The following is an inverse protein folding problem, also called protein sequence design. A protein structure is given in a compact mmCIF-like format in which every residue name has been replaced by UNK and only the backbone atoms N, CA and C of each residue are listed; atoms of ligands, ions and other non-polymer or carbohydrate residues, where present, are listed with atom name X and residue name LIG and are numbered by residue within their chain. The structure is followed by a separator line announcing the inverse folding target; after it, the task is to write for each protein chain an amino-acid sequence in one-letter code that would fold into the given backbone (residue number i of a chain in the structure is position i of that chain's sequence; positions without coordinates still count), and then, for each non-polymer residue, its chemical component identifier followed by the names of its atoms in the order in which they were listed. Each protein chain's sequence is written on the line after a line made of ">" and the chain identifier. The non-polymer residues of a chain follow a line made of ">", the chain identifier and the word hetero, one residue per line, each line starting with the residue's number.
data_IF_600469197134
#
_entry.id   IF_600469197134
#
_cell.length_a   1.000
_cell.length_b   1.000
_cell.length_c   1.000
_cell.angle_alpha   90.00
_cell.angle_beta   90.00
_cell.angle_gamma   90.00
#
_symmetry.space_group_name_H-M   'P 1'
#
loop_
_entity.id
_entity.type
_entity.pdbx_description
1 polymer ?
#
# COMPACT_ATOMS: atom_id res chain seq x y z
N UNK A 1 15.08 23.04 2.17
CA UNK A 1 15.17 21.72 2.31
C UNK A 1 15.96 21.43 3.08
N UNK A 2 16.92 21.51 2.83
CA UNK A 2 18.72 20.63 3.69
C UNK A 2 18.58 21.01 5.12
N UNK A 3 18.61 22.80 5.22
CA UNK A 3 18.59 23.54 6.75
C UNK A 3 17.31 22.78 7.62
N UNK A 4 16.37 22.32 6.80
CA UNK A 4 14.71 22.05 7.83
C UNK A 4 14.60 21.20 7.70
N UNK A 5 15.61 20.29 7.38
CA UNK A 5 15.00 18.50 7.40
C UNK A 5 14.84 17.74 8.66
N UNK A 6 15.88 18.44 9.55
CA UNK A 6 15.07 17.68 11.27
C UNK A 6 13.91 18.22 11.49
N UNK A 7 13.63 19.17 11.19
CA UNK A 7 12.16 19.92 11.71
C UNK A 7 11.41 19.04 11.13
N UNK A 8 11.26 19.02 9.59
CA UNK A 8 10.08 18.34 8.87
C UNK A 8 10.04 17.48 9.43
N UNK A 9 11.34 16.27 9.35
CA UNK A 9 11.33 15.09 9.74
C UNK A 9 10.77 14.70 11.69
N UNK A 10 10.92 15.37 12.09
CA UNK A 10 10.20 15.43 13.79
C UNK A 10 8.88 15.68 13.41
N UNK A 11 8.18 16.93 12.72
CA UNK A 11 6.69 17.26 12.31
C UNK A 11 6.19 15.84 11.64
N UNK A 12 6.88 15.50 10.77
CA UNK A 12 6.02 14.35 10.01
C UNK A 12 5.59 12.77 10.91
N UNK A 13 6.99 12.68 12.50
CA UNK A 13 6.12 11.70 13.13
C UNK A 13 5.17 12.35 13.96
N UNK A 14 4.22 13.00 13.85
CA UNK A 14 3.51 13.53 14.45
C UNK A 14 2.08 13.79 13.45
N UNK A 15 2.11 13.81 12.27
CA UNK A 15 1.38 13.82 11.74
C UNK A 15 0.79 12.52 10.96
N UNK A 16 -0.84 12.83 10.26
CA UNK A 16 -1.28 11.79 9.92
C UNK A 16 -0.51 10.90 8.92
N UNK A 17 -0.37 10.13 8.65
CA UNK A 17 0.65 8.93 7.95
C UNK A 17 2.21 9.46 7.49
N UNK A 18 3.03 10.36 8.25
CA UNK A 18 3.58 10.68 8.64
C UNK A 18 4.28 11.17 7.07
N UNK A 19 3.08 12.14 6.82
CA UNK A 19 3.39 12.98 5.70
C UNK A 19 3.48 14.84 5.75
N UNK A 20 3.66 15.43 4.90
CA UNK A 20 3.51 17.23 5.35
C UNK A 20 2.26 17.71 5.08
N UNK A 21 2.02 17.29 4.18
CA UNK A 21 0.84 18.22 3.19
C UNK A 21 -0.65 17.93 3.81
N UNK A 22 -1.30 18.77 3.55
CA UNK A 22 -2.73 18.73 4.86
C UNK A 22 -3.88 17.65 4.62
N UNK A 23 -4.82 17.73 5.16
CA UNK A 23 -5.64 16.53 4.64
C UNK A 23 -6.94 17.70 5.07
N UNK A 24 -7.77 17.27 3.82
CA UNK A 24 -9.21 18.27 4.24
C UNK A 24 -10.39 17.98 5.07
N UNK A 25 -11.06 18.13 5.99
CA UNK A 25 -12.11 17.51 6.84
C UNK A 25 -13.48 17.76 6.17
N UNK A 26 -13.14 18.43 5.04
CA UNK A 26 -15.07 18.31 4.22
C UNK A 26 -14.99 17.21 3.54
N UNK A 27 -16.15 16.84 3.04
CA UNK A 27 -16.65 15.67 2.28
C UNK A 27 -17.16 16.04 0.92
N UNK A 28 -16.42 15.13 -0.07
CA UNK A 28 -17.11 15.76 -1.37
C UNK A 28 -18.41 15.26 -1.46
N UNK A 29 -18.63 14.87 -0.95
CA UNK A 29 -20.23 14.48 -1.53
C UNK A 29 -21.02 15.50 -0.76
N UNK A 30 -20.84 16.13 -0.07
CA UNK A 30 -21.57 17.59 0.86
C UNK A 30 -21.00 18.76 -0.21
N UNK A 31 -19.71 19.14 -1.29
CA UNK A 31 -18.94 19.77 -1.81
C UNK A 31 -20.02 20.11 -3.14
N UNK A 32 -20.62 21.69 -3.36
CA UNK A 32 -20.83 21.60 -4.90
C UNK A 32 -19.84 21.60 -6.07
N UNK A 33 -19.80 20.38 -7.17
CA UNK A 33 -19.13 20.47 -8.07
C UNK A 33 -17.73 21.84 -8.42
N UNK A 34 -18.24 22.68 -8.49
CA UNK A 34 -17.52 23.63 -8.76
C UNK A 34 -16.24 23.50 -7.97
N UNK A 35 -16.65 23.83 -6.80
CA UNK A 35 -15.29 24.16 -5.20
C UNK A 35 -14.57 22.39 -5.76
N UNK A 36 -15.70 21.34 -5.59
CA UNK A 36 -14.75 20.07 -5.71
C UNK A 36 -13.89 19.85 -6.62
N UNK A 37 -14.24 20.54 -8.04
CA UNK A 37 -12.94 20.32 -8.73
C UNK A 37 -12.39 21.14 -8.72
N UNK A 38 -12.16 22.51 -7.89
CA UNK A 38 -11.03 23.50 -7.83
C UNK A 38 -10.06 22.96 -7.23
N UNK A 39 -10.57 22.26 -6.05
CA UNK A 39 -9.62 21.48 -4.80
C UNK A 39 -9.22 20.41 -5.56
N UNK A 40 -9.58 19.32 -6.93
CA UNK A 40 -8.91 18.41 -7.19
C UNK A 40 -7.55 19.12 -7.96
N UNK A 41 -8.36 19.60 -8.91
CA UNK A 41 -7.28 20.54 -9.77
C UNK A 41 -5.95 21.26 -9.02
N UNK A 42 -6.21 22.22 -7.69
CA UNK A 42 -5.01 22.89 -6.76
C UNK A 42 -4.05 21.21 -5.99
N UNK A 43 -4.99 20.49 -6.33
CA UNK A 43 -3.65 19.42 -5.82
C UNK A 43 -3.28 18.35 -6.93
N UNK A 44 -3.95 18.39 -7.84
CA UNK A 44 -3.55 18.09 -9.23
C UNK A 44 -1.86 18.50 -9.14
N UNK A 45 -2.24 19.82 -9.32
CA UNK A 45 -1.34 20.59 -9.87
C UNK A 45 0.19 20.49 -8.69
N UNK A 46 -0.42 20.64 -7.49
CA UNK A 46 0.66 19.76 -6.38
C UNK A 46 1.39 18.95 -6.08
N UNK A 47 0.68 17.41 -7.41
CA UNK A 47 0.75 16.40 -7.43
C UNK A 47 1.24 15.75 -6.03
N UNK A 48 1.32 14.67 -6.41
CA UNK A 48 1.59 13.43 -5.16
C UNK A 48 0.66 13.02 -4.38
N UNK A 49 1.16 12.14 -3.18
CA UNK A 49 -0.42 11.87 -2.17
C UNK A 49 -0.99 12.60 -2.01
N UNK A 50 -0.78 13.82 -1.97
CA UNK A 50 -2.05 14.96 -1.15
C UNK A 50 -3.23 15.11 -2.02
N UNK A 51 -3.13 14.33 -3.16
CA UNK A 51 -4.61 14.48 -3.92
C UNK A 51 -5.91 13.67 -3.17
N UNK A 52 -5.16 12.47 -2.36
CA UNK A 52 -6.13 11.56 -1.41
C UNK A 52 -6.66 12.56 -0.43
N UNK A 53 -5.64 13.20 -0.04
CA UNK A 53 -6.35 14.16 1.25
C UNK A 53 -7.17 15.20 0.71
N UNK A 54 -7.79 15.10 -0.72
CA UNK A 54 -8.59 16.65 -0.99
C UNK A 54 -9.51 16.71 -0.04
N UNK A 55 -10.02 15.45 0.07
CA UNK A 55 -11.32 15.36 0.86
C UNK A 55 -11.45 13.88 1.55
N UNK A 56 -12.08 14.06 3.34
CA UNK A 56 -12.38 13.21 4.15
C UNK A 56 -12.70 11.60 3.96
N UNK A 57 -13.61 11.52 2.64
CA UNK A 57 -14.79 10.94 3.16
C UNK A 57 -14.48 9.80 1.52
N UNK A 58 -13.18 10.54 0.59
CA UNK A 58 -13.01 9.42 -0.95
C UNK A 58 -12.47 8.19 -0.69
N UNK A 59 -12.19 7.51 0.54
CA UNK A 59 -11.40 6.21 0.58
C UNK A 59 -13.02 5.25 1.61
N UNK A 60 -13.86 6.17 2.16
CA UNK A 60 -14.92 5.47 2.83
C UNK A 60 -16.65 5.31 2.45
N UNK A 61 -16.33 6.63 0.96
CA UNK A 61 -17.44 6.81 0.58
C UNK A 61 -17.12 6.40 -0.90
N UNK A 62 -18.32 5.17 -1.32
CA UNK A 62 -18.48 5.51 -3.10
C UNK A 62 -18.85 6.16 -3.45
N UNK A 63 -19.43 6.92 -3.73
CA UNK A 63 -19.77 8.62 -4.66
C UNK A 63 -18.62 9.46 -4.30
N UNK A 64 -18.09 9.60 -2.97
CA UNK A 64 -16.89 10.56 -3.22
C UNK A 64 -16.16 10.29 -3.75
N UNK A 65 -15.76 8.40 -3.73
CA UNK A 65 -14.74 8.47 -4.71
C UNK A 65 -14.70 8.32 -5.63
N UNK A 66 -16.10 8.15 -6.63
CA UNK A 66 -16.24 8.18 -8.12
C UNK A 66 -16.04 9.21 -8.34
N UNK A 67 -15.92 10.76 -7.90
CA UNK A 67 -15.54 11.91 -8.48
C UNK A 67 -14.71 12.22 -8.11
N UNK A 68 -13.14 11.87 -7.99
CA UNK A 68 -12.31 11.76 -7.65
C UNK A 68 -11.24 10.91 -8.93
N UNK A 69 -12.12 9.68 -8.93
CA UNK A 69 -11.76 9.02 -10.12
C UNK A 69 -12.04 9.52 -11.70
N UNK A 70 -13.08 10.00 -11.50
CA UNK A 70 -13.58 10.21 -12.40
C UNK A 70 -13.00 11.45 -13.15
N UNK A 71 -12.32 12.37 -12.38
CA UNK A 71 -11.35 13.74 -12.24
C UNK A 71 -10.11 13.19 -13.39
N UNK A 72 -9.65 12.14 -12.31
CA UNK A 72 -8.11 11.64 -12.80
C UNK A 72 -8.26 10.96 -14.36
N UNK A 73 -9.58 9.96 -14.67
CA UNK A 73 -9.76 9.77 -15.54
C UNK A 73 -10.37 10.64 -17.11
N UNK A 74 -10.71 11.71 -16.63
CA UNK A 74 -10.49 13.26 -17.15
C UNK A 74 -9.75 13.47 -17.73
N UNK A 75 -8.41 13.62 -16.86
CA UNK A 75 -7.11 14.34 -16.87
C UNK A 75 -6.49 13.34 -18.11
N UNK A 76 -6.44 11.80 -17.76
CA UNK A 76 -5.64 10.93 -18.40
C UNK A 76 -6.67 11.16 -20.21
N UNK A 77 -7.87 11.53 -20.31
CA UNK A 77 -8.63 11.11 -22.02
C UNK A 77 -7.90 12.36 -22.21
N UNK A 78 -7.73 13.50 -21.86
CA UNK A 78 -7.56 14.83 -22.07
C UNK A 78 -5.58 14.92 -22.47
N UNK A 79 -4.95 13.42 -22.34
CA UNK A 79 -3.68 13.98 -22.65
C UNK A 79 -3.39 12.86 -23.58
N UNK A 80 -4.28 11.79 -23.64
CA UNK A 80 -3.69 10.54 -24.77
C UNK A 80 -4.83 10.72 -26.03
N UNK A 81 -4.14 11.06 -27.20
CA UNK A 81 -4.98 11.93 -28.01
C UNK A 81 -5.52 10.65 -28.91
N UNK A 82 -5.65 9.43 -29.19
CA UNK A 82 -6.35 8.08 -29.17
C UNK A 82 -7.23 7.65 -28.12
N UNK A 83 -8.79 7.73 -29.27
CA UNK A 83 -9.21 7.48 -27.77
C UNK A 83 -9.42 5.77 -27.82
N UNK A 84 -9.10 4.97 -28.33
CA UNK A 84 -9.01 3.30 -27.57
C UNK A 84 -7.96 3.30 -26.85
N UNK A 85 -6.28 3.90 -27.26
CA UNK A 85 -5.65 3.94 -26.35
C UNK A 85 -5.89 4.33 -24.66
N UNK A 86 -6.57 5.71 -24.65
CA UNK A 86 -7.43 6.73 -24.29
C UNK A 86 -7.96 5.72 -23.06
N UNK A 87 -8.78 4.96 -23.34
CA UNK A 87 -9.75 4.08 -22.70
C UNK A 87 -9.20 2.53 -21.97
N UNK A 88 -8.43 2.32 -22.72
CA UNK A 88 -7.40 1.21 -22.10
C UNK A 88 -6.09 1.35 -20.95
N UNK A 89 -6.02 2.88 -21.23
CA UNK A 89 -5.03 3.24 -20.25
C UNK A 89 -6.05 4.48 -18.89
N UNK A 90 -7.33 4.26 -19.31
CA UNK A 90 -8.66 4.53 -18.09
C UNK A 90 -8.70 3.72 -17.16
N UNK A 91 -8.00 3.46 -15.70
CA UNK A 91 -8.49 2.58 -14.58
C UNK A 91 -10.05 2.71 -14.78
N UNK A 92 -10.75 1.47 -14.26
CA UNK A 92 -11.90 1.40 -13.21
C UNK A 92 -12.04 0.89 -12.58
N UNK A 93 -10.99 1.00 -11.65
CA UNK A 93 -11.03 0.57 -9.82
C UNK A 93 -11.45 1.90 -9.34
N UNK A 94 -11.41 1.52 -8.29
CA UNK A 94 -11.65 2.46 -7.23
C UNK A 94 -10.62 3.70 -6.89
N UNK A 95 -10.46 5.24 -7.00
CA UNK A 95 -9.12 5.48 -6.48
C UNK A 95 -8.69 5.29 -5.09
N UNK A 96 -7.54 5.24 -5.36
CA UNK A 96 -6.96 4.46 -3.94
C UNK A 96 -6.26 2.89 -3.29
N UNK A 97 -7.27 2.15 -4.24
CA UNK A 97 -7.32 0.67 -4.10
C UNK A 97 -5.56 0.35 -4.11
N UNK A 98 -5.26 0.71 -5.55
CA UNK A 98 -3.42 1.13 -5.38
C UNK A 98 -2.84 2.30 -4.86
N UNK A 99 -1.82 2.05 -5.06
CA UNK A 99 -0.79 3.24 -4.30
C UNK A 99 -0.81 4.00 -5.64
N UNK A 100 -0.96 5.61 -5.41
CA UNK A 100 -0.75 6.84 -6.19
C UNK A 100 0.65 7.09 -6.91
N UNK A 101 0.95 6.82 -8.22
CA UNK A 101 1.90 7.15 -8.90
C UNK A 101 2.37 8.55 -9.34
N UNK A 102 3.34 9.17 -9.42
CA UNK A 102 3.46 10.69 -9.78
C UNK A 102 3.93 9.71 -11.46
N UNK A 103 3.01 10.97 -12.46
CA UNK A 103 3.33 10.60 -13.70
C UNK A 103 4.53 11.62 -14.42
N UNK A 104 5.43 11.72 -15.14
CA UNK A 104 5.96 12.55 -15.44
C UNK A 104 6.14 12.52 -17.23
N UNK A 105 5.06 12.57 -17.68
CA UNK A 105 5.20 11.85 -19.32
C UNK A 105 4.99 10.45 -19.75
N UNK A 106 3.86 9.85 -19.13
CA UNK A 106 4.03 8.23 -19.14
C UNK A 106 2.63 8.22 -20.04
N UNK A 107 1.77 9.17 -19.73
CA UNK A 107 0.20 9.03 -20.74
C UNK A 107 0.77 9.77 -21.90
N UNK A 108 1.61 10.54 -22.41
CA UNK A 108 1.79 11.74 -23.81
C UNK A 108 2.77 10.63 -24.53
N UNK A 109 3.60 9.33 -23.29
CA UNK A 109 4.43 8.43 -24.46
C UNK A 109 3.78 7.28 -25.52
N UNK A 110 2.30 7.30 -24.98
CA UNK A 110 1.17 6.80 -25.82
C UNK A 110 0.88 7.49 -27.08
N UNK A 111 1.51 9.43 -27.24
CA UNK A 111 1.17 9.57 -28.51
C UNK A 111 1.62 9.57 -29.27
N UNK A 112 3.17 8.37 -28.77
CA UNK A 112 4.20 8.30 -29.88
C UNK A 112 3.93 7.06 -31.09
N UNK A 113 4.75 7.20 -32.36
CA UNK A 113 4.23 6.69 -33.38
C UNK A 113 4.90 5.60 -33.17
N UNK A 114 5.96 5.18 -32.42
CA UNK A 114 6.61 4.27 -31.96
C UNK A 114 6.61 3.62 -30.78
N UNK A 115 5.47 3.87 -30.26
CA UNK A 115 4.99 2.68 -28.94
C UNK A 115 3.68 2.54 -29.11
N UNK A 116 3.30 0.95 -28.82
CA UNK A 116 2.23 0.75 -29.10
C UNK A 116 1.95 -0.02 -27.83
N UNK A 117 0.68 -0.15 -27.28
CA UNK A 117 0.13 -0.65 -26.49
C UNK A 117 -1.05 -1.83 -26.52
N UNK A 118 -0.20 -2.70 -26.16
CA UNK A 118 -1.09 -4.24 -26.35
C UNK A 118 -2.23 -4.39 -25.23
N UNK A 119 -3.23 -4.71 -25.14
CA UNK A 119 -4.12 -5.29 -24.11
C UNK A 119 -4.19 -6.34 -24.40
N UNK A 120 -3.46 -7.18 -22.94
CA UNK A 120 -3.49 -8.61 -22.38
C UNK A 120 -5.04 -9.24 -21.29
N UNK A 121 -5.86 -8.16 -21.31
CA UNK A 121 -7.00 -8.79 -20.36
C UNK A 121 -7.78 -9.76 -20.76
N UNK A 122 -7.83 -9.91 -22.16
CA UNK A 122 -8.88 -11.32 -22.10
C UNK A 122 -7.86 -12.01 -23.10
N UNK A 123 -6.63 -11.80 -22.77
CA UNK A 123 -5.40 -13.07 -23.37
C UNK A 123 -4.84 -13.32 -22.46
N UNK A 124 -2.85 -13.57 -23.20
CA UNK A 124 -2.06 -13.83 -22.25
C UNK A 124 -0.55 -13.13 -22.76
N UNK A 125 0.30 -13.18 -22.50
CA UNK A 125 1.59 -13.66 -22.86
C UNK A 125 1.38 -14.96 -22.99
N UNK A 126 1.94 -15.36 -23.92
CA UNK A 126 2.33 -16.78 -24.29
C UNK A 126 3.24 -17.72 -24.18
N UNK A 127 4.45 -16.66 -24.74
CA UNK A 127 5.70 -17.35 -24.46
C UNK A 127 6.87 -16.27 -24.94
N UNK A 128 8.19 -15.98 -24.21
CA UNK A 128 8.62 -15.11 -24.59
C UNK A 128 9.57 -16.06 -26.12
N UNK A 129 10.25 -15.80 -27.43
CA UNK A 129 10.59 -16.45 -28.34
C UNK A 129 12.11 -15.67 -28.56
N UNK A 130 12.74 -16.46 -29.72
CA UNK A 130 14.42 -15.85 -29.84
C UNK A 130 14.14 -14.31 -30.41
N UNK A 131 12.78 -13.97 -30.88
CA UNK A 131 12.77 -12.57 -31.64
C UNK A 131 12.00 -11.31 -30.45
N UNK A 132 11.22 -11.92 -29.95
CA UNK A 132 10.51 -11.41 -28.76
C UNK A 132 8.94 -11.84 -27.76
N UNK A 133 8.21 -11.25 -28.12
CA UNK A 133 7.24 -11.79 -27.38
C UNK A 133 5.97 -12.13 -27.81
N UNK A 134 5.41 -13.52 -27.28
CA UNK A 134 4.04 -13.59 -28.29
C UNK A 134 2.91 -13.19 -27.41
N UNK A 135 2.04 -12.69 -27.62
CA UNK A 135 0.77 -12.05 -26.90
C UNK A 135 -0.38 -12.60 -28.11
N UNK A 136 -1.45 -13.09 -27.57
CA UNK A 136 -2.83 -12.90 -28.48
C UNK A 136 -2.64 -13.65 -29.65
N UNK A 137 -1.80 -14.61 -29.67
CA UNK A 137 -1.78 -15.02 -30.95
C UNK A 137 -0.86 -14.78 -32.06
N UNK A 138 -0.02 -12.96 -31.73
CA UNK A 138 1.02 -12.63 -32.69
C UNK A 138 2.35 -12.80 -31.65
N UNK A 139 2.81 -12.44 -32.80
CA UNK A 139 4.73 -12.40 -32.33
C UNK A 139 5.12 -10.85 -32.01
N UNK A 140 5.51 -9.95 -31.20
CA UNK A 140 5.79 -8.49 -30.99
C UNK A 140 7.48 -8.70 -30.83
N UNK A 141 8.13 -8.30 -32.29
CA UNK A 141 9.54 -8.36 -31.95
C UNK A 141 10.52 -7.40 -31.38
N UNK A 142 10.98 -7.71 -30.09
CA UNK A 142 11.89 -6.70 -29.44
C UNK A 142 13.18 -7.27 -29.75
N UNK A 143 14.70 -5.90 -29.06
CA UNK A 143 15.77 -6.61 -28.84
C UNK A 143 16.21 -6.45 -27.75
N UNK A 144 15.09 -5.87 -27.04
CA UNK A 144 15.87 -5.88 -25.44
C UNK A 144 14.04 -6.13 -24.69
N UNK A 145 13.86 -7.04 -23.82
CA UNK A 145 12.54 -7.05 -22.81
C UNK A 145 12.52 -6.80 -21.26
N UNK A 146 12.05 -5.89 -20.93
CA UNK A 146 12.00 -5.67 -19.20
C UNK A 146 11.27 -6.39 -18.72
N UNK A 147 11.59 -7.10 -17.65
CA UNK A 147 10.43 -7.81 -16.78
C UNK A 147 9.85 -7.04 -15.62
N UNK A 148 8.37 -6.73 -15.71
CA UNK A 148 8.23 -5.36 -14.66
C UNK A 148 7.11 -6.13 -13.84
N UNK A 149 7.32 -6.91 -13.93
CA UNK A 149 6.04 -8.39 -12.91
C UNK A 149 5.81 -7.74 -11.97
N UNK A 150 6.17 -7.49 -11.20
CA UNK A 150 6.39 -6.36 -9.75
C UNK A 150 6.90 -7.64 -8.68
N UNK A 151 6.05 -7.68 -7.50
CA UNK A 151 6.57 -8.44 -6.02
C UNK A 151 5.25 -9.20 -4.86
N UNK A 152 5.78 -9.90 -4.66
CA UNK A 152 4.68 -10.81 -3.57
C UNK A 152 5.44 -9.71 -2.43
N UNK A 153 4.19 -8.60 -2.57
CA UNK A 153 4.35 -7.90 -1.60
C UNK A 153 3.85 -8.14 0.01
N UNK A 154 4.52 -7.38 0.84
CA UNK A 154 4.22 -7.47 2.55
C UNK A 154 4.99 -8.91 3.36
N UNK A 155 4.72 -10.35 2.22
CA UNK A 155 4.76 -11.41 2.81
C UNK A 155 6.08 -12.07 2.29
N UNK A 156 6.11 -11.80 1.21
CA UNK A 156 6.87 -13.18 0.10
C UNK A 156 8.00 -13.27 0.15
N UNK A 157 8.83 -11.99 0.79
CA UNK A 157 10.27 -11.86 1.42
C UNK A 157 10.63 -12.84 3.14
N UNK A 158 9.52 -12.39 3.41
CA UNK A 158 9.55 -13.36 5.10
C UNK A 158 9.17 -14.85 4.63
N UNK A 159 8.37 -15.28 3.78
CA UNK A 159 7.92 -16.44 3.60
C UNK A 159 8.94 -17.33 2.08
N UNK A 160 9.91 -16.56 2.19
CA UNK A 160 11.08 -17.06 1.46
C UNK A 160 12.20 -17.62 2.43
N UNK A 161 12.24 -17.31 3.77
CA UNK A 161 13.32 -17.54 4.51
C UNK A 161 12.38 -18.33 5.22
N UNK A 162 13.17 -19.88 5.65
CA UNK A 162 13.23 -20.58 7.08
C UNK A 162 13.05 -19.89 8.33
N UNK A 163 12.04 -19.28 8.44
CA UNK A 163 11.75 -18.93 9.53
C UNK A 163 10.89 -20.37 10.45
N UNK A 164 11.51 -20.30 11.45
CA UNK A 164 10.76 -21.52 12.78
C UNK A 164 10.57 -21.21 14.38
N UNK A 165 9.67 -21.10 14.38
CA UNK A 165 9.02 -21.01 15.88
C UNK A 165 9.07 -21.62 16.80
N UNK A 166 8.31 -21.82 17.86
CA UNK A 166 8.56 -23.10 19.10
C UNK A 166 8.09 -24.17 18.23
N UNK A 167 8.59 -25.14 18.67
CA UNK A 167 8.33 -26.91 18.37
C UNK A 167 8.98 -27.09 16.82
N UNK A 168 9.48 -26.02 15.98
CA UNK A 168 9.86 -26.13 14.77
C UNK A 168 8.55 -25.62 14.08
N UNK A 169 7.48 -24.79 14.11
CA UNK A 169 6.37 -24.27 13.36
C UNK A 169 7.58 -23.53 12.40
N UNK A 170 6.86 -23.65 11.14
CA UNK A 170 7.46 -22.76 10.21
C UNK A 170 6.40 -21.24 10.12
N UNK A 171 6.77 -20.25 9.49
CA UNK A 171 6.30 -19.21 9.77
C UNK A 171 5.27 -19.35 8.37
N UNK A 172 5.90 -20.09 7.66
CA UNK A 172 4.39 -20.28 6.12
C UNK A 172 3.70 -21.19 6.36
N UNK A 173 3.68 -22.20 7.76
CA UNK A 173 2.67 -22.87 8.04
C UNK A 173 1.51 -22.05 9.29
N UNK A 174 2.11 -21.24 9.57
CA UNK A 174 1.31 -20.67 10.39
C UNK A 174 0.51 -19.34 9.42
N UNK A 175 1.18 -18.96 8.63
CA UNK A 175 0.36 -17.82 7.58
C UNK A 175 -0.19 -18.82 6.35
N UNK A 176 -0.51 -19.64 6.42
CA UNK A 176 -1.32 -20.89 5.31
C UNK A 176 -2.22 -19.63 5.29
N UNK A 177 -3.33 -19.76 6.13
CA UNK A 177 -4.64 -18.80 5.98
C UNK A 177 -4.94 -17.42 5.85
N UNK A 178 -3.39 -17.16 5.39
CA UNK A 178 -3.07 -15.55 5.57
C UNK A 178 -2.09 -14.93 6.69
N UNK A 179 -1.79 -14.12 7.05
CA UNK A 179 -0.89 -13.38 7.99
C UNK A 179 -1.10 -12.73 8.89
N UNK A 180 -0.93 -13.14 9.97
CA UNK A 180 -1.05 -13.05 11.28
C UNK A 180 0.24 -12.32 12.01
N UNK A 181 -0.13 -11.15 12.76
CA UNK A 181 0.81 -10.62 13.60
C UNK A 181 0.74 -9.71 14.95
N UNK A 182 0.70 -8.86 15.89
CA UNK A 182 0.67 -8.17 16.53
C UNK A 182 1.33 -7.14 16.47
N UNK A 183 0.83 -6.26 16.00
CA UNK A 183 1.47 -4.64 15.49
C UNK A 183 1.73 -4.34 14.44
N UNK A 184 2.17 -5.47 13.80
CA UNK A 184 2.89 -5.50 12.53
C UNK A 184 4.34 -5.64 12.86
N UNK A 185 5.02 -6.31 13.83
CA UNK A 185 6.09 -6.24 14.23
C UNK A 185 6.64 -7.59 15.17
N UNK A 186 5.47 -8.30 15.73
CA UNK A 186 5.77 -9.83 15.90
C UNK A 186 4.64 -10.63 15.80
N UNK A 187 5.26 -12.09 15.88
CA UNK A 187 4.25 -13.28 15.85
C UNK A 187 3.94 -14.58 17.12
N UNK A 188 2.68 -14.79 17.46
CA UNK A 188 2.32 -15.55 18.58
C UNK A 188 3.34 -17.17 18.23
N UNK A 189 4.26 -17.74 18.41
CA UNK A 189 4.97 -19.00 18.47
C UNK A 189 6.14 -18.57 17.92
N UNK A 190 6.81 -17.24 17.83
CA UNK A 190 7.97 -17.13 17.30
C UNK A 190 9.13 -16.08 18.10
N UNK A 191 9.14 -16.52 19.18
CA UNK A 191 9.69 -15.89 20.38
C UNK A 191 10.95 -14.89 19.70
N UNK A 192 11.19 -13.68 20.41
CA UNK A 192 12.56 -12.59 19.39
C UNK A 192 12.23 -12.44 17.96
N UNK A 193 11.70 -12.71 17.33
CA UNK A 193 10.99 -12.50 16.24
C UNK A 193 10.39 -11.00 15.81
N UNK A 194 11.42 -9.94 15.19
CA UNK A 194 11.15 -8.68 15.16
C UNK A 194 10.76 -8.79 13.73
N UNK A 195 9.62 -8.13 13.34
CA UNK A 195 9.76 -7.91 11.90
C UNK A 195 9.30 -5.67 11.84
N UNK A 196 9.81 -5.27 10.43
CA UNK A 196 9.88 -3.84 10.16
C UNK A 196 8.73 -3.63 9.43
N UNK A 197 7.71 -3.07 9.82
CA UNK A 197 6.72 -2.72 8.27
C UNK A 197 5.62 -4.11 7.69
N UNK A 198 5.52 -4.62 8.90
CA UNK A 198 4.76 -6.32 8.56
C UNK A 198 3.91 -6.01 8.73
N UNK A 199 2.85 -7.22 8.07
CA UNK A 199 1.61 -7.26 8.08
C UNK A 199 0.83 -6.75 9.02
N UNK A 200 0.12 -5.88 9.10
CA UNK A 200 -0.77 -5.33 10.40
C UNK A 200 -0.88 -4.49 10.69
N UNK A 201 0.58 -3.73 10.02
CA UNK A 201 1.63 -2.10 10.17
C UNK A 201 0.85 -1.45 9.42
N UNK A 202 1.01 0.29 9.69
CA UNK A 202 0.32 0.94 8.61
C UNK A 202 1.24 1.50 6.94
N UNK A 203 2.16 0.39 7.58
CA UNK A 203 3.09 0.05 6.04
C UNK A 203 2.78 1.09 4.99
N UNK A 204 2.96 0.70 3.82
CA UNK A 204 2.61 1.39 2.62
C UNK A 204 1.84 2.53 2.45
N UNK A 205 0.51 2.83 3.56
CA UNK A 205 -0.33 3.68 3.78
C UNK A 205 0.22 4.68 4.36
N UNK A 206 1.46 4.79 5.04
CA UNK A 206 2.02 5.74 5.49
C UNK A 206 3.36 6.39 4.84
N UNK A 207 4.29 7.25 5.46
CA UNK A 207 5.78 7.47 5.03
C UNK A 207 6.52 6.28 5.02
N UNK A 208 7.15 5.25 4.60
CA UNK A 208 7.77 3.95 4.97
C UNK A 208 8.84 4.57 5.99
N UNK A 209 9.57 5.43 5.95
CA UNK A 209 10.99 5.82 6.34
C UNK A 209 10.15 6.17 7.73
N UNK A 210 9.42 7.01 7.68
CA UNK A 210 9.07 7.00 9.18
C UNK A 210 8.62 6.50 9.96
N UNK A 211 7.54 5.16 9.35
CA UNK A 211 6.95 4.16 10.34
C UNK A 211 7.72 3.28 10.70
N UNK A 212 9.26 3.00 9.55
CA UNK A 212 10.40 2.31 9.72
C UNK A 212 11.09 2.60 10.82
N UNK A 213 11.61 3.89 11.21
CA UNK A 213 11.99 4.34 12.46
C UNK A 213 11.72 4.49 13.48
N UNK A 214 10.39 4.22 13.58
CA UNK A 214 8.96 3.86 14.58
C UNK A 214 9.13 2.89 15.33
N UNK A 215 9.34 1.99 14.08
CA UNK A 215 9.86 0.51 14.84
C UNK A 215 10.67 0.07 15.11
N UNK A 216 11.96 0.86 14.26
CA UNK A 216 13.39 0.65 14.92
C UNK A 216 13.49 1.14 16.44
N UNK A 217 13.01 2.46 16.74
CA UNK A 217 12.65 2.80 17.96
C UNK A 217 11.95 1.78 18.96
N UNK A 218 10.90 1.48 18.36
CA UNK A 218 10.35 0.41 19.40
C UNK A 218 10.55 -0.56 20.02
N UNK A 219 11.33 -1.23 18.91
CA UNK A 219 12.07 -2.52 19.05
C UNK A 219 13.35 -2.33 20.20
N UNK A 220 14.40 -1.25 19.71
CA UNK A 220 15.11 -0.76 20.54
C UNK A 220 15.02 -0.71 22.11
N UNK A 221 13.84 -0.10 22.14
CA UNK A 221 13.28 0.29 23.65
C UNK A 221 13.08 -1.47 24.55
N UNK A 222 12.47 -1.86 23.32
CA UNK A 222 11.72 -3.60 23.93
C UNK A 222 13.42 -4.09 24.37
N UNK A 223 13.99 -4.17 23.40
CA UNK A 223 15.33 -4.69 23.79
C UNK A 223 16.48 -4.47 25.13
N UNK A 224 16.33 -2.90 25.11
CA UNK A 224 16.92 -2.75 26.56
C UNK A 224 15.86 -3.03 27.39
N UNK A 225 14.75 -2.97 27.61
CA UNK A 225 14.15 -2.92 28.63
C UNK A 225 13.73 -4.70 29.16
N UNK A 226 13.88 -5.73 28.16
CA UNK A 226 14.26 -7.18 28.15
C UNK A 226 15.90 -6.97 29.49
N UNK A 227 16.90 -6.46 28.89
CA UNK A 227 18.09 -6.44 29.26
C UNK A 227 18.24 -5.84 30.85
N UNK A 228 17.25 -5.11 31.11
CA UNK A 228 17.20 -4.16 32.33
C UNK A 228 16.56 -5.27 32.98
N UNK A 229 15.36 -6.15 32.97
CA UNK A 229 14.69 -6.92 33.76
C UNK A 229 15.34 -8.10 33.45
N UNK A 230 16.34 -8.48 32.99
CA UNK A 230 17.23 -10.05 33.34
C UNK A 230 16.53 -10.90 32.17
N UNK A 231 15.50 -10.28 31.42
CA UNK A 231 14.56 -11.36 30.44
C UNK A 231 15.59 -11.74 29.22
N UNK A 232 15.07 -12.68 28.67
CA UNK A 232 15.67 -13.10 27.90
C UNK A 232 15.03 -13.38 26.23
N UNK A 233 13.75 -13.41 26.51
CA UNK A 233 12.85 -13.55 25.26
C UNK A 233 11.25 -12.67 25.44
N UNK A 234 11.16 -12.32 24.23
CA UNK A 234 10.05 -11.19 24.30
C UNK A 234 9.20 -12.41 23.46
N UNK A 235 7.52 -12.22 23.46
CA UNK A 235 6.78 -12.72 22.04
C UNK A 235 5.74 -12.29 22.59
N UNK A 236 4.68 -12.20 21.35
CA UNK A 236 3.30 -12.11 21.51
C UNK A 236 2.44 -12.94 21.72
N UNK A 237 0.85 -12.92 22.59
CA UNK A 237 0.44 -13.63 23.43
C UNK A 237 -0.55 -14.24 22.01
N UNK A 238 -1.01 -15.28 21.74
CA UNK A 238 -1.88 -15.42 20.71
C UNK A 238 -3.62 -14.79 20.76
N UNK A 239 -3.84 -14.37 22.12
CA UNK A 239 -5.06 -13.36 22.05
C UNK A 239 -4.76 -11.88 21.79
N UNK A 240 -3.71 -11.73 22.22
CA UNK A 240 -3.37 -10.26 21.81
C UNK A 240 -2.74 -10.08 20.25
N UNK A 241 -1.99 -11.02 19.62
CA UNK A 241 -2.36 -11.01 18.04
C UNK A 241 -3.68 -11.34 17.39
N UNK A 242 -4.59 -12.07 17.99
CA UNK A 242 -5.64 -11.82 17.65
C UNK A 242 -7.08 -10.60 17.83
N UNK A 243 -6.48 -10.02 19.11
CA UNK A 243 -7.08 -8.62 19.41
C UNK A 243 -6.40 -8.22 18.32
N UNK A 244 -5.20 -7.94 17.83
CA UNK A 244 -4.89 -6.90 16.83
C UNK A 244 -5.44 -7.14 15.24
N UNK A 245 -5.84 -8.19 14.95
CA UNK A 245 -5.79 -8.47 13.23
C UNK A 245 -7.70 -8.15 13.41
N UNK A 246 -7.73 -8.90 14.67
CA UNK A 246 -9.52 -8.10 14.43
C UNK A 246 -9.75 -6.53 14.42
N UNK A 247 -8.82 -6.04 14.63
CA UNK A 247 -9.09 -4.59 15.52
C UNK A 247 -8.52 -3.72 13.75
N UNK A 248 -7.48 -4.60 13.08
CA UNK A 248 -6.81 -4.50 11.53
C UNK A 248 -8.02 -4.70 10.65
N UNK A 249 -8.79 -5.70 10.63
CA UNK A 249 -10.13 -6.27 10.03
C UNK A 249 -10.78 -5.19 10.28
N UNK A 250 -11.07 -4.62 11.85
CA UNK A 250 -12.49 -3.68 11.54
C UNK A 250 -12.19 -2.34 11.24
N UNK A 251 -11.12 -1.66 11.49
CA UNK A 251 -11.00 -0.54 10.67
C UNK A 251 -10.66 -0.74 9.04
N UNK A 252 -9.93 -1.68 8.83
CA UNK A 252 -10.24 -1.38 7.25
C UNK A 252 -11.78 -2.18 6.48
N UNK A 253 -12.60 -2.60 7.76
CA UNK A 253 -14.09 -2.61 7.13
C UNK A 253 -14.53 -1.45 7.13
N UNK A 254 -14.27 -0.25 7.73
CA UNK A 254 -14.49 1.37 7.49
C UNK A 254 -13.96 1.72 6.21
N UNK A 255 -13.68 1.08 5.74
CA UNK A 255 -13.32 1.95 4.68
C UNK A 255 -13.56 0.95 2.96
N UNK A 256 -12.81 1.57 1.85
CA UNK A 256 -13.17 0.80 0.52
C UNK A 256 -12.09 -0.11 -0.02
N UNK A 257 -11.09 -0.70 0.74
CA UNK A 257 -9.93 -1.50 0.80
C UNK A 257 -10.55 -2.85 0.58
N UNK A 258 -11.35 -3.69 1.53
CA UNK A 258 -11.48 -5.08 1.12
C UNK A 258 -12.61 -4.83 -0.28
N UNK A 259 -13.26 -3.76 -0.83
CA UNK A 259 -13.75 -4.16 -2.20
C UNK A 259 -13.23 -4.00 -3.24
N UNK A 260 -11.31 -4.37 -2.81
CA UNK A 260 -10.39 -3.71 -3.99
C UNK A 260 -10.08 -5.14 -4.38
N UNK A 261 -9.53 -5.04 -5.63
CA UNK A 261 -9.00 -6.33 -6.24
C UNK A 261 -7.75 -5.50 -5.92
N UNK A 262 -6.64 -5.61 -5.05
CA UNK A 262 -5.51 -5.09 -4.86
C UNK A 262 -4.46 -6.20 -4.00
N UNK A 263 -3.57 -5.34 -4.67
CA UNK A 263 -2.02 -6.14 -3.88
C UNK A 263 -2.07 -6.18 -2.31
N UNK A 264 -2.42 -4.64 -1.62
CA UNK A 264 -2.59 -4.38 -0.20
C UNK A 264 -3.33 -5.52 0.55
N UNK A 265 -4.70 -6.38 -0.26
CA UNK A 265 -5.01 -7.69 -0.49
C UNK A 265 -4.84 -9.50 -0.89
N UNK A 266 -3.13 -9.23 -1.57
CA UNK A 266 -2.60 -9.97 -2.16
C UNK A 266 -3.19 -10.85 -3.58
N UNK A 267 -3.85 -9.94 -3.91
CA UNK A 267 -4.64 -10.01 -5.12
C UNK A 267 -3.72 -10.25 -6.44
N UNK A 268 -2.60 -9.67 -6.35
CA UNK A 268 -1.43 -9.65 -7.60
C UNK A 268 -0.94 -11.15 -7.57
N UNK A 269 -1.13 -11.84 -6.31
CA UNK A 269 -0.28 -13.07 -6.72
C UNK A 269 -1.57 -14.29 -6.89
N UNK A 270 -1.42 -15.21 -7.48
CA UNK A 270 -2.61 -16.13 -7.86
C UNK A 270 -2.22 -17.47 -6.87
N UNK A 271 -3.57 -17.26 -6.15
CA UNK A 271 -3.94 -18.46 -5.34
C UNK A 271 -3.31 -18.45 -3.83
N UNK A 272 -2.65 -17.26 -3.31
CA UNK A 272 -2.71 -16.10 -2.30
C UNK A 272 -3.83 -15.71 -1.54
N UNK A 273 -4.44 -16.23 -0.40
CA UNK A 273 -5.43 -16.52 0.33
C UNK A 273 -5.58 -14.44 0.45
N UNK A 274 -6.73 -13.90 -0.08
CA UNK A 274 -6.92 -12.49 0.15
C UNK A 274 -7.36 -12.01 1.71
N UNK A 275 -6.55 -11.36 1.86
CA UNK A 275 -6.31 -10.65 3.65
C UNK A 275 -5.69 -9.47 3.22
N UNK A 276 -6.65 -8.20 3.97
CA UNK A 276 -6.12 -6.67 4.17
C UNK A 276 -4.47 -6.85 4.94
N UNK A 277 -3.63 -6.68 4.51
CA UNK A 277 -2.48 -6.66 4.78
C UNK A 277 -1.91 -5.57 5.85
N UNK A 278 -2.37 -3.78 5.21
CA UNK A 278 -1.98 -2.52 5.86
C UNK A 278 -3.00 -2.35 7.15
N UNK A 279 -2.18 -1.76 7.95
CA UNK A 279 -3.73 -0.62 9.06
C UNK A 279 -3.82 0.24 8.51
N UNK A 280 -4.77 0.85 7.92
CA UNK A 280 -5.45 2.04 7.63
C UNK A 280 -5.55 3.10 8.78
N UNK A 281 -5.39 4.11 8.90
CA UNK A 281 -6.01 5.21 9.58
C UNK A 281 -4.50 5.94 10.26
N UNK A 282 -4.55 6.01 11.56
CA UNK A 282 -3.16 6.99 12.15
C UNK A 282 -2.11 5.88 12.89
N UNK A 283 -0.89 5.88 11.79
CA UNK A 283 -0.32 4.97 11.92
C UNK A 283 0.56 5.04 13.47
N UNK A 284 0.24 5.82 14.30
CA UNK A 284 1.08 6.24 15.59
C UNK A 284 0.34 5.02 16.26
N UNK A 285 1.14 3.25 16.35
CA UNK A 285 1.40 2.99 17.47
C UNK A 285 1.87 4.02 18.56
N UNK A 286 1.23 4.66 19.08
CA UNK A 286 1.50 5.35 20.32
C UNK A 286 2.67 4.40 20.92
N UNK A 287 3.80 4.44 21.59
CA UNK A 287 4.61 4.23 22.88
C UNK A 287 3.79 4.04 23.85
N UNK A 288 2.57 4.33 24.24
CA UNK A 288 1.30 3.92 25.10
C UNK A 288 0.46 3.16 25.34
N UNK A 289 0.64 2.18 23.63
CA UNK A 289 -0.08 1.18 23.61
C UNK A 289 0.48 -0.18 23.89
N UNK A 290 1.97 0.13 23.84
CA UNK A 290 3.23 -0.92 24.33
C UNK A 290 3.08 -1.09 25.81
N UNK A 291 2.92 0.34 26.73
CA UNK A 291 3.00 -0.24 27.48
C UNK A 291 1.86 -0.05 29.07
N UNK A 292 0.79 -0.47 28.34
CA UNK A 292 -0.51 -0.55 28.63
C UNK A 292 -0.99 -1.83 29.12
N UNK A 293 -0.27 -3.34 28.55
CA UNK A 293 -0.96 -4.28 28.35
C UNK A 293 0.27 -4.82 29.01
N UNK A 294 0.44 -5.64 30.17
CA UNK A 294 1.78 -6.22 30.73
C UNK A 294 0.47 -7.22 30.70
#
# INVERSE_FOLDING_TARGET
>A
WKAEYPSHRARAKTTVSGVLFDFNDVKAVETPDEKRIAEYEMRWQRGGLSFLGAFSDLLVDPQANATAANFVRAKIRAVVEDADTADLLTPNNIIGCKRLCIDTGYFETFNRSNVSLIDISEGRIEAITPKGVRANGQEFEADAIVYATGFDAMTGALLKIDIRGRGGLALRDKWDGGPRSYLGLSVAGFPNLFMITGPGSPSVLTNMITSIEQHVEWIRDCLVALRERGLRRIEATEQAQDDWVDYVNLVAGLTLFPTCNSWYLGANVPGKTRVFMPLPGDGHLSAADCRSRE
#
